data_IF_021292451855
#
_entry.id   IF_021292451855
#
_cell.length_a   1.000
_cell.length_b   1.000
_cell.length_c   1.000
_cell.angle_alpha   90.00
_cell.angle_beta   90.00
_cell.angle_gamma   90.00
#
_symmetry.space_group_name_H-M   'P 1'
#
loop_
_entity.id
_entity.type
_entity.pdbx_description
1 polymer ?
#
# COMPACT_ATOMS: atom_id res chain seq x y z
N UNK A 1 8.29 -12.12 27.27
CA UNK A 1 6.68 -12.24 26.56
C UNK A 1 6.41 -10.49 25.97
N UNK A 2 6.65 -10.11 24.74
CA UNK A 2 6.22 -8.63 24.48
C UNK A 2 6.59 -8.38 23.51
N UNK A 3 5.99 -8.91 22.32
CA UNK A 3 7.01 -8.56 20.68
C UNK A 3 5.58 -8.74 19.58
N UNK A 4 4.49 -8.36 20.07
CA UNK A 4 3.65 -7.64 19.06
C UNK A 4 2.22 -6.80 19.36
N UNK A 5 2.82 -5.95 20.35
CA UNK A 5 1.89 -4.61 20.10
C UNK A 5 1.73 -3.84 19.29
N UNK A 6 3.04 -3.70 18.78
CA UNK A 6 2.93 -2.41 17.44
C UNK A 6 2.24 -2.95 15.50
N UNK A 7 2.59 -3.57 15.86
CA UNK A 7 1.55 -4.24 14.45
C UNK A 7 -0.05 -4.27 14.36
N UNK A 8 -0.44 -4.07 15.58
CA UNK A 8 -2.10 -4.12 15.78
C UNK A 8 -2.44 -2.97 15.80
N UNK A 9 -1.93 -1.67 16.41
CA UNK A 9 -2.07 -1.04 16.43
C UNK A 9 -2.17 0.26 15.33
N UNK A 10 -0.56 0.11 14.50
CA UNK A 10 -0.75 0.31 13.11
C UNK A 10 -1.71 0.09 12.07
N UNK A 11 -1.96 -1.21 11.77
CA UNK A 11 -3.26 -2.07 11.14
C UNK A 11 -4.53 -0.94 11.40
N UNK A 12 -4.65 -0.99 12.69
CA UNK A 12 -5.76 0.01 12.68
C UNK A 12 -6.38 1.35 12.32
N UNK A 13 -4.95 2.16 12.57
CA UNK A 13 -4.45 3.00 12.10
C UNK A 13 -4.46 3.34 10.51
N UNK A 14 -4.09 2.37 9.82
CA UNK A 14 -4.39 2.70 8.58
C UNK A 14 -5.70 1.83 8.01
N UNK A 15 -6.50 1.58 8.53
CA UNK A 15 -7.97 0.92 7.93
C UNK A 15 -8.82 2.28 8.22
N UNK A 16 -8.54 3.02 9.39
CA UNK A 16 -9.38 3.98 9.86
C UNK A 16 -9.01 5.53 9.11
N UNK A 17 -7.54 5.39 8.80
CA UNK A 17 -7.11 6.47 7.90
C UNK A 17 -7.61 6.39 6.01
N UNK A 18 -7.92 5.00 5.81
CA UNK A 18 -8.44 4.69 4.91
C UNK A 18 -9.78 4.98 4.45
N UNK A 19 -10.97 4.61 5.88
CA UNK A 19 -12.26 4.90 6.09
C UNK A 19 -12.64 6.95 5.74
N UNK A 20 -11.28 7.20 6.62
CA UNK A 20 -11.05 8.80 6.01
C UNK A 20 -10.84 9.44 4.80
N UNK A 21 -10.98 9.00 3.81
CA UNK A 21 -11.01 9.19 2.40
C UNK A 21 -12.21 9.08 1.96
N UNK A 22 -13.11 8.58 2.67
CA UNK A 22 -14.57 8.42 2.20
C UNK A 22 -15.32 9.54 2.80
N UNK A 23 -14.67 10.60 3.77
CA UNK A 23 -15.72 11.41 4.76
C UNK A 23 -15.96 12.33 3.54
N UNK A 24 -17.12 13.18 4.52
CA UNK A 24 -17.75 14.46 4.01
C UNK A 24 -17.05 15.48 3.83
N UNK A 25 -16.33 15.57 4.89
CA UNK A 25 -15.17 16.80 5.39
C UNK A 25 -13.68 16.95 4.33
N UNK A 26 -13.93 17.34 3.64
CA UNK A 26 -12.26 17.50 2.76
C UNK A 26 -10.77 17.72 3.99
N UNK A 27 -11.37 18.33 5.51
CA UNK A 27 -10.04 18.36 6.15
C UNK A 27 -10.09 16.78 6.15
N UNK A 28 -10.88 16.66 7.02
CA UNK A 28 -10.62 15.00 7.31
C UNK A 28 -9.84 13.99 5.99
N UNK A 29 -10.40 14.28 4.68
CA UNK A 29 -9.44 13.46 3.02
C UNK A 29 -8.46 14.03 3.42
N UNK A 30 -7.99 15.30 3.48
CA UNK A 30 -6.62 15.76 3.53
C UNK A 30 -5.59 15.22 4.19
N UNK A 31 -6.31 15.03 5.11
CA UNK A 31 -5.78 14.43 7.03
C UNK A 31 -5.02 12.97 6.92
N UNK A 32 -6.38 12.14 6.20
CA UNK A 32 -6.40 10.54 6.18
C UNK A 32 -4.94 10.10 4.71
N UNK A 33 -5.18 11.24 3.68
CA UNK A 33 -3.79 11.32 2.39
C UNK A 33 -2.78 11.47 3.17
N UNK A 34 -2.67 12.42 4.26
CA UNK A 34 -1.14 12.76 4.77
C UNK A 34 -0.54 11.59 5.54
N UNK A 35 -1.67 11.30 6.52
CA UNK A 35 -1.20 9.71 7.13
C UNK A 35 -1.17 9.02 6.17
N UNK A 36 -1.54 8.52 5.41
CA UNK A 36 -1.39 7.23 4.37
C UNK A 36 0.03 7.54 4.30
N UNK A 37 0.35 8.76 3.44
CA UNK A 37 1.77 8.62 3.11
C UNK A 37 2.75 9.05 3.93
N UNK A 38 2.56 8.82 5.58
CA UNK A 38 3.42 9.01 6.45
C UNK A 38 3.67 7.58 6.53
N UNK A 39 3.03 6.89 6.78
CA UNK A 39 2.30 5.14 7.20
C UNK A 39 3.26 4.70 6.27
N UNK A 40 3.52 4.75 4.95
CA UNK A 40 4.39 4.86 3.76
C UNK A 40 3.99 3.09 3.40
N UNK A 41 2.52 2.63 3.43
CA UNK A 41 2.06 1.23 3.22
C UNK A 41 2.14 1.22 1.61
N UNK A 42 2.71 0.18 1.04
CA UNK A 42 2.36 0.43 -0.44
C UNK A 42 0.76 -0.06 -0.53
N UNK A 43 0.01 -0.74 0.41
CA UNK A 43 -1.67 -0.71 0.23
C UNK A 43 -2.53 -0.10 -0.07
N UNK A 44 -2.34 1.54 0.07
CA UNK A 44 -2.91 2.55 -0.06
C UNK A 44 -2.93 2.77 -1.90
N UNK A 45 -2.00 2.26 -2.11
CA UNK A 45 -1.63 3.35 -3.55
C UNK A 45 -2.87 2.67 -4.44
N UNK A 46 -3.45 1.89 -4.36
CA UNK A 46 -5.07 1.41 -4.95
C UNK A 46 -5.93 2.54 -4.83
N UNK A 47 -6.35 3.16 -3.68
CA UNK A 47 -7.50 3.46 -3.26
C UNK A 47 -6.78 4.57 -3.41
N UNK A 48 -5.96 5.50 -3.12
CA UNK A 48 -5.38 6.89 -3.65
C UNK A 48 -5.36 7.55 -5.16
N UNK A 49 -4.93 6.11 -6.20
CA UNK A 49 -5.41 6.48 -7.01
C UNK A 49 -6.74 6.30 -7.64
N UNK A 50 -7.77 5.44 -7.06
CA UNK A 50 -9.00 5.53 -7.66
C UNK A 50 -9.61 6.70 -6.74
N UNK A 51 -8.81 7.72 -5.53
CA UNK A 51 -9.47 8.65 -5.34
C UNK A 51 -9.22 9.78 -6.35
N UNK A 52 -8.02 9.69 -7.09
CA UNK A 52 -7.04 10.66 -8.05
C UNK A 52 -8.02 10.72 -9.15
N UNK A 53 -8.34 9.54 -9.68
CA UNK A 53 -9.08 9.31 -10.50
C UNK A 53 -10.74 9.31 -10.46
N UNK A 54 -10.94 9.70 -9.44
CA UNK A 54 -12.54 9.71 -9.28
C UNK A 54 -13.57 8.61 -9.82
N UNK A 55 -12.60 7.11 -9.53
CA UNK A 55 -13.00 5.87 -9.32
C UNK A 55 -13.56 5.55 -7.60
N UNK A 56 -13.11 6.26 -6.92
CA UNK A 56 -13.47 6.07 -6.01
C UNK A 56 -15.05 6.10 -5.17
N UNK A 57 -15.44 5.28 -4.59
CA UNK A 57 -17.41 5.40 -4.30
C UNK A 57 -17.46 4.73 -2.90
N UNK A 58 -18.48 5.37 -2.12
CA UNK A 58 -18.68 4.93 -0.53
C UNK A 58 -20.07 4.63 -0.74
N UNK A 59 -19.95 3.21 -0.17
CA UNK A 59 -21.38 2.88 0.25
C UNK A 59 -22.41 3.68 1.35
N UNK A 60 -23.65 3.34 1.45
CA UNK A 60 -24.23 3.82 2.83
C UNK A 60 -23.81 3.20 4.32
N UNK A 61 -22.84 2.05 4.38
CA UNK A 61 -22.44 1.44 5.33
C UNK A 61 -20.79 2.36 5.66
N UNK A 62 -20.56 2.85 4.72
CA UNK A 62 -18.90 3.47 4.61
C UNK A 62 -17.90 2.94 4.37
N UNK A 63 -18.70 1.71 3.18
CA UNK A 63 -17.87 0.54 2.37
C UNK A 63 -17.13 1.24 1.64
N UNK A 64 -15.54 1.89 0.90
CA UNK A 64 -14.72 2.05 0.35
C UNK A 64 -15.12 1.25 -1.25
N UNK A 65 -15.50 1.42 -2.26
CA UNK A 65 -15.62 0.51 -3.14
C UNK A 65 -14.60 1.09 -4.43
N UNK A 66 -13.30 0.57 -4.91
CA UNK A 66 -12.68 1.07 -6.02
C UNK A 66 -13.36 0.51 -7.34
N UNK A 67 -14.17 1.02 -8.39
CA UNK A 67 -14.67 1.02 -9.69
C UNK A 67 -13.55 0.74 -10.46
N UNK A 68 -14.39 -0.28 -11.35
CA UNK A 68 -12.87 -0.33 -12.26
C UNK A 68 -12.98 0.63 -13.60
N UNK A 69 -12.16 0.28 -14.59
CA UNK A 69 -11.98 1.05 -15.86
C UNK A 69 -13.42 1.61 -16.53
N UNK A 70 -14.11 0.71 -16.52
CA UNK A 70 -15.47 0.51 -17.21
C UNK A 70 -16.58 1.29 -16.00
N UNK A 71 -16.56 1.01 -14.69
CA UNK A 71 -17.44 1.38 -13.97
C UNK A 71 -18.43 0.07 -13.51
N UNK A 72 -18.17 -1.15 -14.29
CA UNK A 72 -19.83 -1.85 -14.00
C UNK A 72 -19.14 -2.63 -12.99
N UNK A 73 -17.88 -2.92 -12.42
CA UNK A 73 -17.58 -3.62 -11.45
C UNK A 73 -16.77 -2.74 -10.33
N UNK A 74 -17.08 -3.11 -9.16
CA UNK A 74 -16.25 -2.42 -7.52
C UNK A 74 -15.59 -3.56 -6.81
N UNK A 75 -14.06 -2.88 -6.28
CA UNK A 75 -13.72 -4.07 -5.14
C UNK A 75 -13.56 -3.05 -4.17
N UNK A 76 -13.89 -3.87 -2.60
CA UNK A 76 -13.41 -2.93 -1.92
C UNK A 76 -11.91 -2.67 -1.63
N UNK A 77 -12.00 -1.47 -1.44
CA UNK A 77 -10.43 -1.19 -0.70
C UNK A 77 -9.57 -1.75 0.16
N UNK A 78 -10.36 -2.48 1.14
CA UNK A 78 -9.20 -2.92 1.98
C UNK A 78 -9.38 -4.56 1.91
N UNK A 79 -10.73 -5.16 1.73
CA UNK A 79 -10.84 -6.52 1.83
C UNK A 79 -10.33 -7.21 0.26
N UNK A 80 -10.02 -6.05 -0.85
CA UNK A 80 -9.83 -6.50 -2.16
C UNK A 80 -11.21 -7.75 -3.13
N UNK A 81 -11.86 -7.59 -2.27
CA UNK A 81 -13.05 -8.66 -2.26
C UNK A 81 -13.62 -7.86 -3.95
N UNK A 82 -14.39 -8.26 -4.78
CA UNK A 82 -15.53 -7.73 -5.50
C UNK A 82 -16.90 -7.66 -5.23
N UNK A 83 -17.62 -6.45 -5.43
CA UNK A 83 -18.81 -6.14 -4.72
C UNK A 83 -19.39 -5.36 -5.84
N UNK A 84 -20.67 -6.38 -5.92
CA UNK A 84 -21.86 -6.05 -6.90
C UNK A 84 -22.28 -4.95 -6.95
N UNK A 85 -22.07 -4.00 -7.92
CA UNK A 85 -23.05 -2.07 -7.71
C UNK A 85 -24.31 -2.16 -7.56
N UNK A 86 -24.86 -2.85 -8.56
CA UNK A 86 -26.96 -3.10 -8.61
C UNK A 86 -27.76 -2.71 -7.34
N UNK A 87 -27.22 -3.09 -5.95
CA UNK A 87 -27.93 -2.75 -5.36
C UNK A 87 -27.28 -1.63 -3.97
N UNK A 88 -26.47 -1.30 -4.36
CA UNK A 88 -25.62 0.25 -3.57
C UNK A 88 -25.88 1.36 -4.02
N UNK A 89 -25.80 2.25 -3.01
CA UNK A 89 -26.32 3.59 -2.91
C UNK A 89 -24.79 3.68 -2.89
N UNK A 90 -24.14 4.67 -4.37
CA UNK A 90 -22.76 5.00 -3.94
C UNK A 90 -22.44 6.38 -3.86
N UNK A 91 -21.77 7.13 -3.26
CA UNK A 91 -21.61 8.50 -3.22
C UNK A 91 -20.54 8.29 -3.51
N UNK A 92 -20.24 9.88 -3.63
CA UNK A 92 -18.94 10.16 -4.39
C UNK A 92 -18.23 10.74 -3.40
N UNK A 93 -17.09 11.07 -3.07
CA UNK A 93 -16.32 11.91 -2.36
C UNK A 93 -16.17 13.26 -3.31
N UNK A 94 -16.22 14.15 -1.98
CA UNK A 94 -16.19 15.83 -2.68
C UNK A 94 -14.61 16.41 -2.53
N UNK A 95 -13.94 16.07 -3.88
CA UNK A 95 -12.49 16.37 -4.30
C UNK A 95 -12.39 17.45 -5.00
N UNK A 96 -11.34 18.65 -3.97
CA UNK A 96 -11.34 19.84 -4.59
C UNK A 96 -9.44 19.71 -5.42
N UNK A 97 -9.38 20.68 -6.04
CA UNK A 97 -7.72 21.16 -6.70
C UNK A 97 -6.65 20.95 -5.54
N UNK A 98 -6.75 21.07 -4.03
CA UNK A 98 -5.85 21.15 -3.09
C UNK A 98 -5.93 20.02 -2.67
N UNK A 99 -6.78 19.66 -2.69
CA UNK A 99 -6.62 17.90 -2.54
C UNK A 99 -6.05 16.73 -3.11
N UNK A 100 -6.41 17.10 -4.76
CA UNK A 100 -5.76 16.64 -5.50
C UNK A 100 -3.89 16.73 -6.04
N UNK A 101 -3.94 18.09 -5.70
CA UNK A 101 -2.04 18.33 -5.52
C UNK A 101 -1.47 17.50 -3.79
N UNK A 102 -2.19 17.48 -2.95
CA UNK A 102 -1.58 16.97 -1.79
C UNK A 102 -1.41 14.99 -2.33
N UNK A 103 -2.87 14.45 -3.05
CA UNK A 103 -2.37 13.55 -3.57
C UNK A 103 -1.52 12.63 -4.01
N UNK A 104 -1.30 14.09 -5.66
CA UNK A 104 -0.84 13.60 -6.57
C UNK A 104 1.30 13.36 -5.82
N UNK A 105 1.29 14.26 -4.81
CA UNK A 105 2.74 14.24 -3.70
C UNK A 105 3.04 13.04 -2.98
N UNK A 106 1.48 12.56 -2.79
CA UNK A 106 1.90 11.35 -1.85
C UNK A 106 2.07 10.44 -2.46
N UNK A 107 1.09 10.17 -3.24
CA UNK A 107 1.68 8.78 -4.52
C UNK A 107 3.04 8.76 -5.27
N UNK A 108 3.60 9.79 -5.76
CA UNK A 108 4.88 9.96 -5.90
C UNK A 108 5.64 9.64 -4.87
N UNK A 109 5.64 10.17 -3.61
CA UNK A 109 6.24 9.36 -2.40
C UNK A 109 6.07 8.49 -1.64
N UNK A 110 4.68 7.85 -2.08
CA UNK A 110 4.47 5.88 -1.56
C UNK A 110 5.36 5.25 -2.75
N UNK A 111 5.53 5.72 -4.07
CA UNK A 111 5.82 5.08 -5.39
C UNK A 111 7.00 5.18 -5.83
N UNK A 112 7.78 6.37 -5.26
CA UNK A 112 9.58 6.10 -4.45
C UNK A 112 9.88 4.82 -3.22
N UNK A 113 9.18 5.22 -2.09
CA UNK A 113 9.65 4.46 -1.32
C UNK A 113 9.12 3.22 -1.38
N UNK A 114 8.11 2.73 -2.17
CA UNK A 114 7.94 1.24 -2.44
C UNK A 114 9.10 0.51 -3.88
N UNK A 115 9.48 1.06 -4.48
CA UNK A 115 10.40 1.11 -5.52
C UNK A 115 11.84 0.66 -4.44
N UNK A 116 12.39 1.31 -3.94
CA UNK A 116 13.44 1.39 -2.87
C UNK A 116 13.14 0.33 -2.16
N UNK A 117 12.00 -0.26 -1.69
CA UNK A 117 11.58 -1.76 -0.74
C UNK A 117 12.43 -2.51 -1.68
N UNK A 118 12.39 -2.60 -2.98
CA UNK A 118 11.86 -3.94 -3.85
C UNK A 118 13.64 -4.12 -4.51
N UNK A 119 13.98 -2.77 -4.19
CA UNK A 119 15.59 -3.01 -4.46
C UNK A 119 16.65 -3.33 -2.93
N UNK A 120 16.29 -2.58 -1.79
CA UNK A 120 16.87 -3.53 -0.73
C UNK A 120 16.89 -4.96 -0.54
N UNK A 121 15.34 -5.57 -1.26
CA UNK A 121 15.07 -6.69 -0.96
C UNK A 121 16.07 -8.16 -1.69
N UNK A 122 16.13 -7.62 -3.14
CA UNK A 122 16.77 -7.94 -4.17
C UNK A 122 18.23 -7.89 -3.86
N UNK A 123 18.84 -7.06 -3.14
CA UNK A 123 20.05 -6.33 -3.13
C UNK A 123 20.82 -7.80 -1.71
N UNK A 124 19.83 -7.67 -1.02
CA UNK A 124 19.92 -8.83 0.83
C UNK A 124 20.19 -9.72 -0.44
N UNK A 125 19.20 -10.41 -1.16
CA UNK A 125 19.24 -11.96 -1.39
C UNK A 125 20.38 -12.00 -1.85
N UNK A 126 20.78 -11.48 -3.09
CA UNK A 126 22.56 -11.23 -4.20
C UNK A 126 23.54 -11.38 -2.94
N UNK A 127 23.01 -10.79 -2.18
CA UNK A 127 24.70 -10.31 -1.33
C UNK A 127 24.62 -11.92 -0.70
N UNK A 128 23.81 -12.37 -0.01
CA UNK A 128 23.69 -13.37 0.75
C UNK A 128 24.15 -14.81 -0.24
N UNK A 129 23.59 -14.94 -0.77
CA UNK A 129 23.73 -15.72 -2.53
C UNK A 129 25.11 -15.95 -3.04
N UNK A 130 25.75 -14.54 -2.93
CA UNK A 130 26.87 -14.49 -3.39
C UNK A 130 28.36 -14.62 -2.15
N UNK A 131 28.03 -14.19 -1.04
CA UNK A 131 28.70 -14.56 0.15
C UNK A 131 29.08 -16.35 0.47
N UNK A 132 28.09 -17.03 0.23
CA UNK A 132 27.62 -18.12 0.42
C UNK A 132 28.67 -18.78 -0.30
N UNK A 133 28.23 -18.78 -1.88
CA UNK A 133 29.14 -19.20 -2.76
C UNK A 133 30.74 -18.92 -2.77
N UNK A 134 31.18 -17.80 -2.14
CA UNK A 134 32.59 -17.40 -1.63
C UNK A 134 33.23 -18.59 -1.15
N UNK A 135 32.65 -18.62 0.60
CA UNK A 135 32.94 -19.65 1.55
C UNK A 135 32.67 -20.82 0.88
N UNK A 136 31.77 -21.60 0.31
CA UNK A 136 32.08 -22.91 -0.31
C UNK A 136 32.95 -22.80 -1.28
N UNK A 137 33.86 -21.96 -1.95
CA UNK A 137 34.94 -22.75 -2.66
C UNK A 137 36.29 -22.33 -2.05
N UNK A 138 36.65 -21.68 -1.24
CA UNK A 138 37.81 -21.55 0.08
C UNK A 138 37.87 -22.59 0.97
N UNK A 139 36.52 -23.94 0.97
CA UNK A 139 37.18 -24.71 1.93
C UNK A 139 36.95 -26.53 0.71
N UNK A 140 37.52 -25.78 -0.19
CA UNK A 140 37.90 -27.13 -1.15
C UNK A 140 39.62 -27.03 -1.82
N UNK A 141 40.24 -26.28 -1.32
CA UNK A 141 41.53 -26.26 -1.53
C UNK A 141 42.89 -26.84 -0.13
N UNK A 142 42.79 -28.47 -0.05
CA UNK A 142 43.92 -28.23 1.00
C UNK A 142 43.43 -29.40 0.82
N UNK A 143 44.60 -30.42 0.82
CA UNK A 143 44.65 -32.33 1.44
C UNK A 143 44.18 -33.05 0.00
N UNK A 144 45.33 -32.56 -1.11
CA UNK A 144 45.91 -34.16 -1.36
C UNK A 144 47.08 -34.21 -0.88
N UNK A 145 47.15 -35.48 0.29
CA UNK A 145 48.59 -35.67 0.76
C UNK A 145 49.35 -36.79 -0.23
N UNK A 146 50.63 -36.49 -0.64
CA UNK A 146 51.56 -37.37 -1.21
C UNK A 146 51.80 -38.95 -0.46
N UNK A 147 51.58 -40.01 -1.26
CA UNK A 147 52.72 -40.74 -1.50
C UNK A 147 52.95 -41.44 -2.43
#
# INVERSE_FOLDING_TARGET
>A
MGLLSFSIVEANDFELALQDLGNKSRTKIKKAIKELGNQGNPAALPALEALKGNRLRISDDGILIILNESGDKGRNALSKKQVDLKPLNLRKPRINNSVRRILSSTIGKLQLQSRVSQYSFSCSRTIVKKTFERFSRTGRKGFTQGN
#
